data_IF_348988123907
#
_entry.id   IF_348988123907
#
_cell.length_a   1.000
_cell.length_b   1.000
_cell.length_c   1.000
_cell.angle_alpha   90.00
_cell.angle_beta   90.00
_cell.angle_gamma   90.00
#
_symmetry.space_group_name_H-M   'P 1'
#
loop_
_entity.id
_entity.type
_entity.pdbx_description
1 polymer ?
#
# COMPACT_ATOMS: atom_id res chain seq x y z
N UNK A 1 72.08 38.69 -20.74
CA UNK A 1 71.81 39.22 -19.29
C UNK A 1 70.13 39.02 -19.37
N UNK A 2 69.65 38.15 -18.23
CA UNK A 2 68.79 38.75 -17.78
C UNK A 2 68.07 37.16 -17.32
N UNK A 3 68.82 36.81 -15.86
CA UNK A 3 68.29 35.53 -14.77
C UNK A 3 67.16 35.35 -14.70
N UNK A 4 66.58 34.20 -15.15
CA UNK A 4 65.28 33.66 -14.93
C UNK A 4 64.82 33.00 -13.09
N UNK A 5 64.37 33.64 -12.64
CA UNK A 5 63.96 33.34 -11.19
C UNK A 5 63.76 31.41 -10.77
N UNK A 6 64.67 30.91 -9.95
CA UNK A 6 64.14 29.69 -9.78
C UNK A 6 63.03 29.49 -8.38
N UNK A 7 61.99 30.01 -8.98
CA UNK A 7 60.96 29.40 -8.19
C UNK A 7 60.25 28.41 -8.95
N UNK A 8 59.78 26.91 -8.61
CA UNK A 8 58.94 26.17 -8.65
C UNK A 8 59.48 24.66 -8.40
N UNK A 9 60.38 24.84 -7.21
CA UNK A 9 60.28 23.16 -6.95
C UNK A 9 58.76 23.03 -5.97
N UNK A 10 57.84 22.92 -6.54
CA UNK A 10 56.81 22.10 -6.05
C UNK A 10 56.78 21.20 -5.33
N UNK A 11 56.84 21.32 -3.84
CA UNK A 11 56.94 20.24 -2.98
C UNK A 11 55.47 19.51 -2.89
N UNK A 12 55.62 18.79 -3.53
CA UNK A 12 54.54 17.63 -3.87
C UNK A 12 54.25 17.28 -1.78
N UNK A 13 54.18 18.07 -1.16
CA UNK A 13 53.54 17.64 0.15
C UNK A 13 52.22 16.41 -0.02
N UNK A 14 53.14 14.90 -0.58
CA UNK A 14 51.80 14.07 -0.30
C UNK A 14 51.96 13.51 1.04
N UNK A 15 51.57 14.22 2.08
CA UNK A 15 50.57 13.98 3.34
C UNK A 15 48.82 13.81 3.20
N UNK A 16 48.97 12.61 2.14
CA UNK A 16 47.78 11.81 2.24
C UNK A 16 47.87 10.91 3.23
N UNK A 17 46.72 10.92 4.07
CA UNK A 17 46.94 10.30 5.48
C UNK A 17 46.62 9.22 5.03
N UNK A 18 48.08 8.24 5.10
CA UNK A 18 48.34 6.48 4.88
C UNK A 18 48.18 6.17 6.69
N UNK A 19 46.86 5.54 6.59
CA UNK A 19 46.04 4.93 7.35
C UNK A 19 46.87 3.59 8.20
N UNK A 20 47.11 3.23 9.17
CA UNK A 20 47.90 2.44 10.24
C UNK A 20 48.53 1.52 9.10
N UNK A 21 47.96 0.76 8.12
CA UNK A 21 48.71 0.25 7.08
C UNK A 21 49.49 1.19 6.20
N UNK A 22 48.97 2.06 6.03
CA UNK A 22 50.11 2.61 5.01
C UNK A 22 51.15 3.46 5.72
N UNK A 23 51.33 3.55 7.32
CA UNK A 23 52.57 3.54 8.24
C UNK A 23 53.12 2.34 8.23
N UNK A 24 52.44 1.14 8.41
CA UNK A 24 52.92 -0.43 8.64
C UNK A 24 53.99 -0.33 7.24
N UNK A 25 53.59 -0.57 6.41
CA UNK A 25 53.85 -0.54 5.03
C UNK A 25 55.07 0.22 4.53
N UNK A 26 55.28 1.65 5.05
CA UNK A 26 56.43 2.14 4.87
C UNK A 26 57.53 2.55 6.00
N UNK A 27 57.04 2.19 7.17
CA UNK A 27 57.76 1.64 7.88
C UNK A 27 58.91 0.28 7.65
N UNK A 28 57.54 -0.96 7.07
CA UNK A 28 58.18 -2.38 6.27
C UNK A 28 59.08 -1.84 4.97
N UNK A 29 58.88 -1.17 4.73
CA UNK A 29 59.81 -0.41 3.26
C UNK A 29 60.70 0.31 3.57
N UNK A 30 60.81 0.76 5.02
CA UNK A 30 61.72 1.49 5.31
C UNK A 30 63.06 0.93 6.28
N UNK A 31 62.71 -0.36 6.69
CA UNK A 31 63.26 -1.17 7.57
C UNK A 31 63.87 -2.00 6.66
N UNK A 32 62.92 -2.68 5.25
CA UNK A 32 63.96 -3.20 4.51
C UNK A 32 64.86 -2.60 3.78
N UNK A 33 64.77 -1.49 3.15
CA UNK A 33 65.96 -0.66 2.84
C UNK A 33 67.23 -0.49 3.71
N UNK A 34 66.86 -0.33 5.12
CA UNK A 34 67.67 0.07 5.92
C UNK A 34 68.39 -1.20 6.37
N UNK A 35 67.60 -2.65 6.26
CA UNK A 35 68.24 -3.79 6.37
C UNK A 35 69.83 -4.00 4.89
N UNK A 36 68.63 -3.55 3.79
CA UNK A 36 69.56 -4.14 2.74
C UNK A 36 70.92 -3.34 2.43
N UNK A 37 70.98 -2.18 3.03
CA UNK A 37 71.80 -1.20 3.16
C UNK A 37 73.06 -2.32 4.34
N UNK A 38 72.46 -2.54 5.64
CA UNK A 38 73.12 -2.95 6.69
C UNK A 38 73.95 -4.50 5.93
N UNK A 39 73.25 -5.13 4.73
CA UNK A 39 73.74 -6.40 4.44
C UNK A 39 74.52 -5.86 3.45
N UNK A 40 74.63 -5.07 2.60
CA UNK A 40 75.34 -4.52 1.42
C UNK A 40 76.75 -3.91 2.19
N UNK A 41 76.43 -3.47 3.19
CA UNK A 41 77.82 -2.61 3.95
C UNK A 41 78.41 -3.67 4.84
N UNK A 42 78.31 -5.10 4.84
CA UNK A 42 78.83 -6.21 5.64
C UNK A 42 78.79 -6.06 7.44
N UNK A 43 77.79 -5.13 7.65
CA UNK A 43 77.93 -5.07 8.95
C UNK A 43 76.74 -5.84 9.25
N UNK A 44 77.26 -7.28 9.78
CA UNK A 44 76.55 -8.33 9.91
C UNK A 44 75.78 -8.00 12.11
N UNK A 45 76.74 -7.81 12.43
CA UNK A 45 75.95 -7.01 14.08
C UNK A 45 74.57 -6.16 13.63
N UNK A 46 74.77 -5.50 13.23
CA UNK A 46 73.73 -3.77 12.73
C UNK A 46 72.59 -4.87 12.12
N UNK A 47 72.63 -5.71 11.05
CA UNK A 47 71.74 -6.71 10.57
C UNK A 47 71.03 -7.36 10.94
N UNK A 48 71.65 -8.16 12.29
CA UNK A 48 70.77 -8.94 13.11
C UNK A 48 70.21 -7.74 13.92
N UNK A 49 70.63 -7.13 14.71
CA UNK A 49 70.31 -6.10 15.61
C UNK A 49 69.15 -5.58 15.13
N UNK A 50 68.81 -5.16 14.06
CA UNK A 50 67.70 -4.86 12.83
C UNK A 50 67.02 -5.77 12.68
N UNK A 51 67.03 -7.00 12.35
CA UNK A 51 66.36 -7.73 12.52
C UNK A 51 65.37 -8.53 13.58
N UNK A 52 66.41 -8.10 14.53
CA UNK A 52 65.54 -8.70 15.71
C UNK A 52 64.58 -7.67 16.43
N UNK A 53 65.23 -6.41 16.42
CA UNK A 53 64.16 -5.62 16.46
C UNK A 53 62.83 -5.45 15.64
N UNK A 54 63.15 -5.55 14.34
CA UNK A 54 61.78 -5.58 13.55
C UNK A 54 60.89 -7.24 13.82
N UNK A 55 61.46 -8.15 14.14
CA UNK A 55 60.92 -9.19 14.32
C UNK A 55 60.34 -9.36 15.75
N UNK A 56 60.75 -8.51 17.05
CA UNK A 56 60.29 -8.18 18.33
C UNK A 56 59.24 -7.09 17.91
N UNK A 57 59.32 -6.30 17.60
CA UNK A 57 58.09 -5.36 17.01
C UNK A 57 56.82 -5.95 16.74
N UNK A 58 57.20 -6.60 15.70
CA UNK A 58 56.09 -7.42 14.25
C UNK A 58 55.14 -8.05 15.74
N UNK A 59 56.18 -9.16 16.31
CA UNK A 59 55.65 -9.77 17.27
C UNK A 59 54.97 -9.29 18.87
N UNK A 60 55.63 -7.77 19.10
CA UNK A 60 54.41 -7.46 19.93
C UNK A 60 53.22 -6.79 19.40
N UNK A 61 53.03 -6.42 18.10
CA UNK A 61 51.81 -5.50 17.54
C UNK A 61 51.12 -7.09 16.91
N UNK A 62 51.36 -7.99 17.03
CA UNK A 62 50.68 -9.23 16.62
C UNK A 62 50.46 -9.70 17.91
N UNK A 63 50.71 -9.43 19.02
CA UNK A 63 50.06 -10.03 20.15
C UNK A 63 49.80 -9.04 20.85
N UNK A 64 49.39 -7.57 21.31
CA UNK A 64 48.55 -6.96 21.59
C UNK A 64 47.56 -6.77 20.29
N UNK A 65 47.50 -6.26 19.10
CA UNK A 65 46.62 -6.59 18.56
C UNK A 65 45.45 -7.54 18.13
N UNK A 66 46.32 -8.67 18.24
CA UNK A 66 45.81 -10.08 17.89
C UNK A 66 45.22 -10.47 19.23
N UNK A 67 45.25 -10.22 20.32
CA UNK A 67 44.63 -10.34 22.29
C UNK A 67 43.36 -9.53 22.13
N UNK A 68 43.83 -8.06 21.39
CA UNK A 68 42.56 -7.46 21.51
C UNK A 68 41.31 -8.06 20.42
N UNK A 69 41.92 -8.16 19.07
CA UNK A 69 41.04 -8.59 18.15
C UNK A 69 40.30 -10.34 18.69
N UNK A 70 40.87 -11.28 19.07
CA UNK A 70 40.27 -12.09 19.89
C UNK A 70 39.72 -11.94 20.69
N UNK A 71 39.72 -10.77 21.87
CA UNK A 71 38.67 -10.73 22.92
C UNK A 71 37.27 -10.45 22.34
N UNK A 72 37.51 -8.84 21.50
CA UNK A 72 36.37 -8.37 20.83
C UNK A 72 35.89 -9.84 19.88
N UNK A 73 36.18 -10.58 18.81
CA UNK A 73 35.36 -11.58 18.52
C UNK A 73 34.94 -12.46 19.78
N UNK A 74 35.50 -13.15 20.60
CA UNK A 74 34.77 -13.75 21.69
C UNK A 74 33.14 -13.13 22.33
N UNK A 75 33.49 -11.90 22.67
CA UNK A 75 32.60 -10.72 23.18
C UNK A 75 31.48 -10.88 22.49
N UNK A 76 31.63 -10.44 21.10
CA UNK A 76 31.16 -10.38 19.74
C UNK A 76 30.02 -11.55 19.70
N UNK A 77 31.11 -12.43 19.90
CA UNK A 77 30.16 -14.34 19.03
C UNK A 77 29.32 -14.74 20.24
N UNK A 78 29.65 -14.28 22.02
CA UNK A 78 28.95 -14.60 22.45
C UNK A 78 27.72 -14.09 22.51
N UNK A 79 27.42 -12.54 22.49
CA UNK A 79 26.69 -11.44 22.18
C UNK A 79 25.51 -12.28 20.94
N UNK A 80 26.11 -12.76 20.11
CA UNK A 80 25.86 -13.02 18.50
C UNK A 80 25.04 -14.70 19.04
N UNK A 81 25.44 -15.65 19.99
CA UNK A 81 25.63 -16.41 20.27
C UNK A 81 24.46 -16.64 21.03
N UNK A 82 24.02 -15.46 21.49
CA UNK A 82 23.05 -15.19 23.23
C UNK A 82 21.53 -15.11 22.43
N UNK A 83 21.80 -13.85 21.57
CA UNK A 83 20.89 -13.32 20.44
C UNK A 83 20.20 -14.44 19.68
N UNK A 84 20.97 -15.04 18.62
CA UNK A 84 20.47 -16.30 17.80
C UNK A 84 19.72 -17.24 18.91
N UNK A 85 20.37 -17.70 20.00
CA UNK A 85 19.11 -18.51 20.55
C UNK A 85 18.01 -18.08 21.18
N UNK A 86 18.21 -16.95 21.76
CA UNK A 86 17.04 -16.37 21.87
C UNK A 86 15.73 -16.03 20.86
N UNK A 87 16.12 -15.63 19.86
CA UNK A 87 15.54 -15.80 18.77
C UNK A 87 14.91 -17.13 18.18
N UNK A 88 15.80 -18.02 17.96
CA UNK A 88 15.41 -19.25 17.57
C UNK A 88 14.23 -19.32 18.70
N UNK A 89 14.55 -19.75 20.11
CA UNK A 89 13.51 -20.38 21.15
C UNK A 89 12.33 -19.27 21.26
N UNK A 90 12.32 -18.07 20.21
CA UNK A 90 10.76 -16.88 20.11
C UNK A 90 10.37 -17.19 19.02
N UNK A 91 10.82 -17.78 17.88
CA UNK A 91 10.31 -18.19 16.65
C UNK A 91 9.64 -19.52 16.89
N UNK A 92 10.44 -20.30 17.57
CA UNK A 92 9.78 -21.93 17.98
C UNK A 92 8.56 -21.70 18.67
N UNK A 93 8.12 -20.65 19.35
CA UNK A 93 7.08 -20.43 20.16
C UNK A 93 6.12 -20.22 19.68
N UNK A 94 6.55 -19.74 18.05
CA UNK A 94 5.13 -18.33 17.55
C UNK A 94 4.99 -19.84 16.23
N UNK A 95 3.71 -20.77 16.54
CA UNK A 95 2.76 -21.29 15.70
C UNK A 95 2.63 -20.24 14.65
N UNK A 96 2.39 -19.18 14.47
CA UNK A 96 2.00 -18.43 13.75
C UNK A 96 3.13 -18.06 12.56
N UNK A 97 4.58 -18.09 12.33
CA UNK A 97 5.21 -18.01 11.72
C UNK A 97 5.61 -19.22 10.97
N UNK A 98 5.44 -18.96 9.91
CA UNK A 98 5.82 -20.03 8.76
C UNK A 98 7.47 -20.89 9.20
N UNK A 99 7.85 -21.86 8.85
CA UNK A 99 9.00 -22.71 8.87
C UNK A 99 10.08 -21.73 7.73
N UNK A 100 9.59 -21.60 6.61
CA UNK A 100 10.14 -21.33 5.73
C UNK A 100 10.80 -19.44 5.99
N UNK A 101 10.09 -18.54 6.41
CA UNK A 101 10.63 -17.44 7.06
C UNK A 101 11.04 -17.56 8.56
N UNK A 102 10.60 -18.48 9.03
CA UNK A 102 11.84 -18.85 10.32
C UNK A 102 13.25 -18.71 9.64
N UNK A 103 13.58 -20.03 8.97
CA UNK A 103 14.96 -20.31 8.26
C UNK A 103 15.47 -18.94 7.50
N UNK A 104 14.60 -18.25 7.05
CA UNK A 104 15.20 -17.37 6.22
C UNK A 104 15.87 -15.94 7.22
N UNK A 105 15.04 -15.63 8.30
CA UNK A 105 15.11 -14.49 9.26
C UNK A 105 16.41 -14.84 9.97
N UNK A 106 16.75 -16.63 10.52
CA UNK A 106 17.77 -17.06 11.34
C UNK A 106 18.84 -16.57 10.26
N UNK A 107 18.94 -17.16 8.87
CA UNK A 107 19.85 -17.24 7.79
C UNK A 107 20.13 -15.79 7.66
N UNK A 108 19.59 -15.09 7.61
CA UNK A 108 19.88 -13.54 7.15
C UNK A 108 20.41 -12.63 8.38
N UNK A 109 20.07 -13.06 9.84
CA UNK A 109 20.75 -12.48 11.16
C UNK A 109 22.20 -13.14 11.05
N UNK A 110 22.27 -14.20 10.94
CA UNK A 110 23.55 -14.91 10.96
C UNK A 110 24.67 -14.24 10.04
N UNK A 111 24.23 -14.21 8.59
CA UNK A 111 24.88 -13.48 7.56
C UNK A 111 25.68 -11.86 7.88
N UNK A 112 24.42 -11.32 8.21
CA UNK A 112 24.51 -10.26 8.99
C UNK A 112 25.63 -9.70 10.27
N UNK A 113 25.12 -11.03 11.26
CA UNK A 113 26.06 -10.80 12.17
C UNK A 113 27.53 -11.04 12.17
N UNK A 114 27.94 -11.98 11.01
CA UNK A 114 29.04 -12.62 11.31
C UNK A 114 29.86 -11.65 10.19
N UNK A 115 29.51 -10.83 9.44
CA UNK A 115 29.81 -9.46 8.82
C UNK A 115 30.40 -8.41 9.52
N UNK A 116 28.89 -8.39 10.74
CA UNK A 116 29.51 -7.01 11.31
C UNK A 116 30.82 -7.92 12.49
N UNK A 117 30.46 -8.89 13.19
CA UNK A 117 31.79 -9.43 13.45
C UNK A 117 33.11 -9.21 12.99
N UNK A 118 33.22 -9.77 11.77
CA UNK A 118 34.50 -9.69 10.72
C UNK A 118 34.64 -8.46 10.53
N UNK A 119 33.86 -7.54 10.32
CA UNK A 119 34.23 -5.59 10.46
C UNK A 119 34.82 -5.03 11.66
N UNK A 120 34.45 -5.38 12.96
CA UNK A 120 34.82 -5.32 13.93
C UNK A 120 36.43 -6.10 14.44
N UNK A 121 36.74 -7.40 13.45
CA UNK A 121 37.90 -8.03 14.28
C UNK A 121 38.81 -7.46 13.15
N UNK A 122 38.52 -7.04 11.86
CA UNK A 122 39.56 -6.63 10.98
C UNK A 122 39.43 -5.24 11.47
N UNK A 123 38.94 -4.23 11.99
CA UNK A 123 39.21 -3.17 12.48
C UNK A 123 40.30 -3.03 13.55
N UNK A 124 40.45 -4.36 14.08
CA UNK A 124 41.14 -3.96 15.45
C UNK A 124 42.48 -4.70 15.08
N UNK A 125 42.44 -5.33 13.63
CA UNK A 125 43.61 -6.05 13.27
C UNK A 125 44.30 -4.78 12.38
N UNK A 126 43.67 -3.68 12.28
CA UNK A 126 44.11 -2.35 11.34
C UNK A 126 44.16 -1.89 10.15
N UNK A 127 43.16 -3.14 9.36
CA UNK A 127 42.44 -2.82 8.27
C UNK A 127 41.33 -1.97 8.01
N UNK A 128 41.62 -0.57 6.99
CA UNK A 128 40.62 0.10 7.04
C UNK A 128 39.50 -1.15 6.29
N UNK A 129 38.53 -0.68 7.13
CA UNK A 129 37.31 -0.92 7.00
C UNK A 129 36.44 0.06 6.48
N UNK A 130 36.29 1.37 6.31
CA UNK A 130 35.47 2.16 5.79
C UNK A 130 35.10 2.08 4.33
N UNK A 131 35.99 1.47 3.64
CA UNK A 131 35.39 1.16 2.49
C UNK A 131 34.48 -0.24 2.34
N UNK A 132 34.35 -1.00 2.80
CA UNK A 132 33.57 -2.19 3.23
C UNK A 132 31.85 -1.59 3.91
N UNK A 133 32.49 -0.87 4.89
CA UNK A 133 31.70 -0.11 5.62
C UNK A 133 30.57 0.98 4.68
N UNK A 134 31.32 1.98 4.18
CA UNK A 134 30.88 2.17 2.72
C UNK A 134 30.43 1.76 1.96
N UNK A 135 30.66 1.03 0.99
CA UNK A 135 30.08 -0.40 0.55
C UNK A 135 28.49 -0.73 1.14
N UNK A 136 28.58 -1.36 2.39
CA UNK A 136 27.51 -1.44 3.35
C UNK A 136 26.33 -0.73 2.95
N UNK A 137 26.81 0.44 3.43
CA UNK A 137 25.86 1.53 3.45
C UNK A 137 25.16 1.89 2.25
N UNK A 138 25.85 1.65 1.13
CA UNK A 138 24.87 1.47 -0.05
C UNK A 138 24.40 0.58 -0.70
N UNK A 139 24.62 -0.58 -0.14
CA UNK A 139 23.56 -1.91 -0.37
C UNK A 139 22.34 -1.96 0.19
N UNK A 140 22.93 -1.43 1.53
CA UNK A 140 21.47 -0.86 2.69
C UNK A 140 20.46 -0.24 1.77
N UNK A 141 21.13 1.23 1.30
CA UNK A 141 20.24 1.84 0.87
C UNK A 141 19.51 1.12 -0.06
N UNK A 142 19.83 0.44 -1.26
CA UNK A 142 19.29 -0.04 -2.31
C UNK A 142 18.34 -1.38 -1.81
N UNK A 143 18.69 -1.86 -0.50
CA UNK A 143 17.72 -2.86 -0.19
C UNK A 143 16.57 -2.02 0.81
N UNK A 144 16.75 -0.65 1.36
CA UNK A 144 16.10 -0.06 1.86
C UNK A 144 14.62 0.38 0.74
N UNK A 145 15.51 0.85 -0.13
CA UNK A 145 14.30 1.39 -1.69
C UNK A 145 13.95 -0.14 -2.12
N UNK A 146 14.31 -0.95 -1.97
CA UNK A 146 13.73 -1.95 -2.59
C UNK A 146 12.58 -3.09 -1.44
N UNK A 147 12.48 -2.40 0.15
CA UNK A 147 12.09 -2.68 0.72
C UNK A 147 10.83 -2.02 0.99
N UNK A 148 10.78 -0.69 0.31
CA UNK A 148 9.83 0.34 1.06
C UNK A 148 8.47 0.09 1.05
N UNK A 149 8.05 -0.42 -0.51
CA UNK A 149 6.67 -0.89 -0.58
C UNK A 149 6.26 -1.91 0.71
N UNK A 150 6.77 -2.34 0.93
CA UNK A 150 6.15 -3.78 2.18
C UNK A 150 6.24 -2.62 3.55
N UNK A 151 7.39 -2.06 3.63
CA UNK A 151 7.03 -0.92 4.77
C UNK A 151 6.52 -0.10 4.52
N UNK A 152 5.98 0.89 3.71
CA UNK A 152 4.80 1.44 3.52
C UNK A 152 3.37 0.90 3.92
N UNK A 153 3.19 -0.55 3.63
CA UNK A 153 2.38 -1.43 3.65
C UNK A 153 1.91 -1.62 5.40
N UNK A 154 3.22 -2.10 5.91
CA UNK A 154 3.01 -2.30 7.22
C UNK A 154 3.02 -1.32 8.23
N UNK A 155 3.68 -0.29 7.91
CA UNK A 155 2.92 1.24 9.00
C UNK A 155 1.85 1.49 8.36
N UNK A 156 0.87 1.46 7.33
CA UNK A 156 -0.53 1.33 6.91
C UNK A 156 -1.40 0.73 7.99
N UNK A 157 -0.82 -0.99 7.57
CA UNK A 157 -1.26 -1.57 8.82
C UNK A 157 -2.08 -1.00 9.94
N UNK A 158 -0.67 -0.95 10.80
CA UNK A 158 -0.18 -0.17 11.77
C UNK A 158 -1.21 0.86 12.27
N UNK A 159 -1.22 1.71 11.26
CA UNK A 159 -2.24 3.02 11.41
C UNK A 159 -3.71 2.48 11.19
N UNK A 160 -4.32 1.62 10.36
CA UNK A 160 -5.19 0.89 10.20
C UNK A 160 -5.82 0.27 11.71
N UNK A 161 -4.95 -0.10 12.19
CA UNK A 161 -5.47 -1.04 13.62
C UNK A 161 -5.20 0.34 14.66
N UNK A 162 -4.97 1.13 14.55
CA UNK A 162 -4.55 2.40 16.06
C UNK A 162 -5.51 2.96 15.73
N UNK A 163 -6.32 4.15 14.69
CA UNK A 163 -7.12 4.66 14.44
C UNK A 163 -8.21 3.95 13.89
N UNK A 164 -8.48 2.85 13.30
CA UNK A 164 -9.82 2.10 13.46
C UNK A 164 -10.58 3.22 12.50
N UNK A 165 -10.04 3.15 11.40
CA UNK A 165 -10.98 3.97 10.16
C UNK A 165 -11.98 2.77 9.70
N UNK A 166 -12.39 1.45 10.10
CA UNK A 166 -12.85 0.33 9.79
C UNK A 166 -12.55 -0.97 10.84
N UNK A 167 -13.22 -1.53 11.17
CA UNK A 167 -13.13 -2.87 11.93
C UNK A 167 -13.41 -4.37 11.12
N UNK A 168 -12.58 -5.02 11.32
CA UNK A 168 -13.25 -6.64 10.93
C UNK A 168 -14.65 -6.88 11.18
N UNK A 169 -15.66 -7.26 10.34
CA UNK A 169 -16.86 -7.02 10.15
C UNK A 169 -17.76 -5.79 9.57
N UNK A 170 -17.17 -4.80 9.45
CA UNK A 170 -17.44 -3.81 8.87
C UNK A 170 -17.91 -3.76 7.57
N UNK A 171 -18.91 -2.97 6.95
CA UNK A 171 -19.04 -3.04 5.50
C UNK A 171 -18.32 -1.73 5.08
N UNK A 172 -17.21 -1.70 3.66
CA UNK A 172 -17.17 -0.09 3.39
C UNK A 172 -16.70 -0.83 1.76
N UNK A 173 -17.13 0.86 1.54
CA UNK A 173 -16.59 0.69 0.25
C UNK A 173 -15.39 1.65 -0.31
N UNK A 174 -14.76 1.27 -1.38
CA UNK A 174 -13.08 1.74 -1.57
C UNK A 174 -13.38 1.81 -3.46
N UNK A 175 -13.07 3.26 -3.67
CA UNK A 175 -13.58 3.48 -5.18
C UNK A 175 -14.76 2.41 -5.39
N UNK A 176 -14.60 1.98 -6.35
CA UNK A 176 -15.99 0.87 -7.04
C UNK A 176 -16.63 -0.15 -6.01
N UNK A 177 -15.34 -0.47 -4.95
CA UNK A 177 -15.26 -2.07 -4.34
C UNK A 177 -16.16 -1.95 -3.42
N UNK A 178 -16.88 -2.54 -3.14
CA UNK A 178 -18.33 -2.53 -1.83
C UNK A 178 -18.03 -4.47 -1.15
N UNK A 179 -17.14 -4.62 0.30
CA UNK A 179 -17.57 -5.72 1.01
C UNK A 179 -17.32 -5.43 2.08
N UNK A 180 -17.68 -6.71 3.06
CA UNK A 180 -17.33 -6.54 4.38
C UNK A 180 -15.91 -7.07 5.02
N UNK A 181 -15.06 -6.37 5.83
CA UNK A 181 -13.72 -6.76 6.11
C UNK A 181 -13.84 -8.01 6.70
N UNK A 182 -13.39 -8.89 6.35
CA UNK A 182 -13.16 -10.28 6.92
C UNK A 182 -11.19 -10.62 7.75
N UNK A 183 -10.60 -9.54 7.21
CA UNK A 183 -8.89 -9.95 8.16
C UNK A 183 -8.40 -8.18 7.59
N UNK A 184 -8.13 -8.11 8.62
CA UNK A 184 -7.10 -6.96 8.81
C UNK A 184 -5.33 -7.80 9.07
N UNK A 185 -4.58 -7.82 8.03
CA UNK A 185 -3.29 -8.03 8.02
C UNK A 185 -2.52 -7.12 8.48
N UNK A 186 -0.99 -7.26 8.59
CA UNK A 186 0.07 -6.44 8.60
C UNK A 186 0.21 -5.51 7.34
N UNK A 187 -0.07 -6.21 6.22
CA UNK A 187 0.42 -5.49 4.90
C UNK A 187 -0.68 -5.65 4.05
N UNK A 188 -2.26 -6.41 4.02
CA UNK A 188 -3.22 -6.19 3.35
C UNK A 188 -4.53 -6.32 4.17
N UNK A 189 -5.76 -5.82 4.01
CA UNK A 189 -6.86 -5.85 3.81
C UNK A 189 -7.77 -6.55 3.48
N UNK A 190 -8.14 -7.72 3.93
CA UNK A 190 -9.24 -8.87 3.10
C UNK A 190 -10.29 -8.46 2.84
N UNK A 191 -11.46 -7.79 1.67
CA UNK A 191 -12.70 -7.86 1.62
C UNK A 191 -13.48 -8.91 1.13
N UNK A 192 -14.65 -9.64 1.50
CA UNK A 192 -15.45 -10.42 1.11
C UNK A 192 -16.88 -9.79 0.50
N UNK A 193 -16.55 -9.66 -0.77
CA UNK A 193 -17.88 -9.08 -1.89
C UNK A 193 -18.85 -9.57 -1.52
N UNK A 194 -20.41 -8.59 -2.31
CA UNK A 194 -21.31 -9.42 -2.33
C UNK A 194 -21.39 -10.68 -2.85
N UNK A 195 -20.42 -10.89 -3.86
CA UNK A 195 -20.53 -12.05 -4.70
C UNK A 195 -19.69 -13.33 -3.92
N UNK A 196 -19.70 -13.13 -2.79
CA UNK A 196 -18.91 -13.91 -1.92
C UNK A 196 -17.52 -14.04 -2.31
N UNK A 197 -16.37 -13.57 -3.03
CA UNK A 197 -15.13 -13.47 -3.51
C UNK A 197 -14.57 -12.70 -2.45
N UNK A 198 -12.80 -13.26 -1.92
CA UNK A 198 -12.10 -12.22 -1.11
C UNK A 198 -11.31 -11.71 -2.62
N UNK A 199 -11.52 -10.34 -1.57
CA UNK A 199 -10.53 -9.33 -2.28
C UNK A 199 -9.33 -8.78 -1.41
N UNK A 200 -8.41 -8.87 -1.88
CA UNK A 200 -6.84 -8.51 -1.32
C UNK A 200 -6.37 -7.12 -1.30
N UNK A 201 -6.59 -5.73 -0.59
CA UNK A 201 -5.95 -4.64 -0.94
C UNK A 201 -4.46 -4.33 -0.12
N UNK A 202 -4.07 -4.06 -0.44
CA UNK A 202 -2.89 -3.40 0.51
C UNK A 202 -3.45 -2.32 1.15
N UNK A 203 -2.56 -2.02 2.36
CA UNK A 203 -2.85 -1.30 3.55
C UNK A 203 -2.60 -0.04 3.06
N UNK A 204 -1.83 0.24 2.50
CA UNK A 204 -1.48 1.41 2.29
C UNK A 204 -2.37 1.87 0.52
N UNK A 205 -3.19 1.12 0.33
CA UNK A 205 -4.47 1.79 -0.64
C UNK A 205 -5.90 2.19 0.22
N UNK A 206 -5.79 1.17 1.55
CA UNK A 206 -6.95 1.53 2.34
C UNK A 206 -6.88 2.75 2.78
N UNK A 207 -5.17 3.57 3.57
CA UNK A 207 -5.30 4.89 4.14
C UNK A 207 -5.15 6.09 3.35
N UNK A 208 -4.77 5.27 1.86
CA UNK A 208 -4.81 6.29 0.51
C UNK A 208 -5.85 6.92 0.16
N UNK A 209 -6.35 6.21 -0.28
CA UNK A 209 -8.01 6.69 -1.11
C UNK A 209 -9.62 6.81 -0.40
N UNK A 210 -10.39 7.26 -0.62
CA UNK A 210 -11.13 7.57 -0.28
C UNK A 210 -12.15 6.56 0.31
N UNK A 211 -12.42 6.35 1.56
CA UNK A 211 -13.20 5.20 1.99
C UNK A 211 -14.56 5.67 2.78
N UNK A 212 -15.72 4.92 2.12
CA UNK A 212 -16.69 4.85 3.03
C UNK A 212 -17.36 3.55 4.23
N UNK A 213 -17.96 4.28 5.40
CA UNK A 213 -17.79 3.18 6.27
C UNK A 213 -19.49 3.13 6.60
N UNK A 214 -19.91 2.11 6.27
CA UNK A 214 -21.60 2.27 5.68
C UNK A 214 -21.97 1.45 7.07
N UNK A 215 -21.23 1.04 8.24
CA UNK A 215 -21.59 0.37 9.44
C UNK A 215 -20.98 0.96 10.95
N UNK A 216 -20.40 2.11 10.72
CA UNK A 216 -19.58 3.00 11.83
C UNK A 216 -20.73 3.36 12.24
N UNK A 217 -21.87 4.26 11.82
CA UNK A 217 -23.05 5.29 12.23
C UNK A 217 -24.23 4.38 12.95
N UNK A 218 -24.08 3.33 12.68
CA UNK A 218 -25.68 2.51 13.41
C UNK A 218 -26.42 2.49 12.40
N UNK A 219 -26.76 3.52 11.88
CA UNK A 219 -27.67 3.77 11.04
C UNK A 219 -27.47 4.18 9.13
N UNK A 220 -27.70 3.26 8.39
CA UNK A 220 -27.38 3.20 6.78
C UNK A 220 -28.84 3.88 6.03
N UNK A 221 -28.66 4.45 5.29
CA UNK A 221 -29.42 5.27 4.45
C UNK A 221 -29.40 4.34 3.36
N UNK A 222 -30.52 3.93 2.61
CA UNK A 222 -31.07 2.86 1.15
C UNK A 222 -31.74 3.97 0.46
N UNK A 223 -31.58 4.67 -0.66
CA UNK A 223 -31.88 5.10 -1.84
C UNK A 223 -32.35 4.02 -3.05
N UNK A 224 -33.35 4.26 -3.17
CA UNK A 224 -34.62 2.81 -4.53
C UNK A 224 -34.85 4.01 -4.88
N UNK A 225 -33.86 4.49 -6.79
CA UNK A 225 -34.42 5.25 -7.59
C UNK A 225 -35.24 4.83 -8.33
N UNK A 226 -36.11 5.77 -9.02
CA UNK A 226 -37.18 5.29 -10.18
C UNK A 226 -37.60 6.24 -10.29
N UNK A 227 -38.37 6.79 -12.00
CA UNK A 227 -38.91 7.43 -12.20
C UNK A 227 -40.13 7.60 -12.57
N UNK A 228 -41.12 8.52 -12.86
CA UNK A 228 -42.83 8.39 -12.94
C UNK A 228 -42.40 9.45 -14.21
N UNK A 229 -43.75 9.14 -15.39
CA UNK A 229 -44.01 9.87 -16.31
C UNK A 229 -44.58 11.88 -15.87
N UNK A 230 -44.03 12.60 -17.09
CA UNK A 230 -44.16 14.03 -16.32
C UNK A 230 -45.73 14.33 -16.34
N UNK A 231 -46.94 13.36 -16.64
CA UNK A 231 -48.35 13.95 -16.49
C UNK A 231 -48.31 13.21 -15.19
N UNK A 232 -47.37 12.40 -14.46
CA UNK A 232 -47.92 12.14 -13.09
C UNK A 232 -47.57 13.12 -12.01
N UNK A 233 -48.49 12.61 -10.79
CA UNK A 233 -48.15 13.60 -9.46
C UNK A 233 -47.63 13.02 -8.70
N UNK A 234 -46.02 13.82 -8.46
CA UNK A 234 -45.33 13.27 -7.80
C UNK A 234 -46.14 12.79 -6.12
N UNK A 235 -46.75 13.58 -5.51
CA UNK A 235 -47.30 13.47 -4.18
C UNK A 235 -48.62 12.42 -4.10
N UNK A 236 -48.73 11.39 -5.13
CA UNK A 236 -49.57 10.77 -5.56
C UNK A 236 -48.53 9.44 -5.18
N UNK A 237 -47.81 9.37 -5.95
CA UNK A 237 -46.75 8.50 -6.08
C UNK A 237 -45.76 8.27 -4.55
N UNK A 238 -45.69 9.39 -3.81
CA UNK A 238 -45.10 9.24 -2.31
C UNK A 238 -45.75 8.85 -1.57
N UNK A 239 -47.25 9.34 -1.77
CA UNK A 239 -48.41 8.71 -0.82
C UNK A 239 -48.37 7.13 -0.86
N UNK A 240 -48.14 6.74 -1.99
CA UNK A 240 -48.12 5.00 -2.54
C UNK A 240 -47.01 4.68 -1.80
N UNK A 241 -45.94 4.67 -2.21
CA UNK A 241 -44.48 4.39 -1.83
C UNK A 241 -44.45 4.24 -0.53
N UNK A 242 -44.65 5.44 0.75
CA UNK A 242 -44.38 5.45 1.77
C UNK A 242 -45.38 4.58 2.43
N UNK A 243 -46.97 3.95 1.91
CA UNK A 243 -47.33 2.72 2.91
C UNK A 243 -46.96 1.31 2.57
N UNK A 244 -45.38 1.27 1.82
CA UNK A 244 -44.70 -0.14 1.52
C UNK A 244 -43.83 -0.55 3.25
N UNK A 245 -43.79 0.41 3.73
CA UNK A 245 -42.85 0.37 5.18
C UNK A 245 -43.98 -0.05 6.58
N UNK A 246 -44.98 0.05 5.96
CA UNK A 246 -46.09 -0.30 7.17
C UNK A 246 -46.16 -1.58 7.57
N UNK A 247 -45.34 -2.01 9.28
CA UNK A 247 -45.26 -3.65 9.66
C UNK A 247 -43.69 -4.11 8.80
N UNK A 248 -42.90 -3.30 8.37
CA UNK A 248 -41.89 -3.64 8.51
C UNK A 248 -40.54 -3.07 9.37
N UNK A 249 -40.14 -4.30 10.38
CA UNK A 249 -39.32 -3.99 11.10
C UNK A 249 -37.46 -3.74 11.18
N UNK A 250 -37.44 -3.75 10.09
CA UNK A 250 -36.03 -3.77 9.29
C UNK A 250 -35.77 -2.10 9.07
N UNK A 251 -36.69 -1.45 8.63
CA UNK A 251 -36.76 0.15 8.32
C UNK A 251 -37.05 0.86 9.66
N UNK A 252 -36.34 1.37 10.03
CA UNK A 252 -36.44 2.89 11.18
C UNK A 252 -37.92 3.97 10.74
N UNK A 253 -38.18 4.31 11.84
CA UNK A 253 -39.14 5.40 11.81
C UNK A 253 -38.50 6.24 11.96
N UNK A 254 -37.68 6.02 12.39
CA UNK A 254 -36.66 7.35 13.05
C UNK A 254 -35.38 7.33 12.73
N UNK A 255 -34.80 7.79 11.35
CA UNK A 255 -35.30 8.95 10.29
C UNK A 255 -36.37 8.37 9.57
N UNK A 256 -37.54 9.00 9.03
CA UNK A 256 -38.40 8.54 8.79
C UNK A 256 -38.00 8.33 7.16
N UNK A 257 -39.04 7.19 6.78
CA UNK A 257 -38.69 7.16 4.88
C UNK A 257 -39.07 8.58 4.44
N UNK A 258 -39.11 9.07 3.51
CA UNK A 258 -39.03 9.71 2.57
C UNK A 258 -39.19 10.09 1.15
N UNK A 259 -39.81 10.29 0.03
CA UNK A 259 -40.32 10.02 -1.14
C UNK A 259 -39.28 11.62 -1.97
N UNK A 260 -38.41 11.53 -2.14
CA UNK A 260 -38.28 13.29 -3.47
C UNK A 260 -38.15 12.98 -4.87
N UNK A 261 -38.21 14.06 -5.15
CA UNK A 261 -38.13 14.13 -6.61
C UNK A 261 -36.03 14.49 -6.69
N UNK A 262 -35.44 14.05 -7.30
CA UNK A 262 -34.51 14.02 -7.29
C UNK A 262 -33.78 14.53 -8.67
N UNK A 263 -34.55 15.19 -9.61
CA UNK A 263 -33.76 15.66 -10.85
C UNK A 263 -34.66 15.46 -11.92
N UNK A 264 -35.07 16.35 -12.93
CA UNK A 264 -35.78 16.19 -13.94
C UNK A 264 -35.72 15.82 -15.47
N UNK A 265 -35.56 14.46 -15.78
CA UNK A 265 -34.52 14.54 -16.68
C UNK A 265 -35.49 14.54 -18.32
N UNK A 266 -34.59 13.88 -19.20
CA UNK A 266 -34.69 14.53 -20.75
C UNK A 266 -36.51 13.59 -20.77
N UNK A 267 -36.89 12.41 -20.30
CA UNK A 267 -38.32 11.46 -20.47
C UNK A 267 -38.82 11.27 -19.05
N UNK A 268 -38.51 11.43 -17.97
CA UNK A 268 -38.91 10.97 -17.00
C UNK A 268 -38.94 12.52 -15.32
N UNK A 269 -39.51 12.15 -14.36
CA UNK A 269 -39.07 13.27 -13.18
C UNK A 269 -38.96 11.46 -12.54
N UNK A 270 -37.41 12.20 -12.12
CA UNK A 270 -36.76 11.07 -11.50
C UNK A 270 -36.83 11.35 -9.90
N UNK A 271 -37.39 9.81 -9.32
CA UNK A 271 -37.43 10.20 -7.64
C UNK A 271 -36.87 9.25 -7.04
N UNK A 272 -36.76 9.23 -5.80
CA UNK A 272 -35.52 8.67 -5.09
C UNK A 272 -36.72 7.96 -3.33
N UNK A 273 -36.73 6.78 -3.19
CA UNK A 273 -37.51 6.02 -2.23
C UNK A 273 -36.43 6.15 -1.23
N UNK A 274 -35.95 6.91 -0.07
CA UNK A 274 -34.98 7.13 0.98
C UNK A 274 -35.55 6.07 2.23
N UNK A 275 -34.89 5.07 2.78
CA UNK A 275 -35.31 4.68 3.92
C UNK A 275 -33.93 4.18 5.03
N UNK A 276 -34.44 4.07 6.12
CA UNK A 276 -33.04 3.78 6.65
C UNK A 276 -32.75 2.45 7.96
N UNK A 277 -31.98 1.68 7.56
CA UNK A 277 -31.37 0.93 8.78
C UNK A 277 -30.49 0.58 9.68
N UNK A 278 -30.82 -0.62 10.42
CA UNK A 278 -29.47 0.08 11.56
C UNK A 278 -28.85 -1.75 11.21
N UNK A 279 -28.72 -2.42 9.91
CA UNK A 279 -28.59 -3.39 9.58
C UNK A 279 -27.44 -3.33 8.48
N UNK A 280 -26.14 -3.20 8.28
CA UNK A 280 -25.44 -2.99 7.02
C UNK A 280 -25.91 -3.96 6.03
N UNK A 281 -25.48 -5.46 6.69
CA UNK A 281 -25.63 -6.32 5.87
C UNK A 281 -27.20 -6.86 5.00
N UNK A 282 -27.87 -6.10 5.50
CA UNK A 282 -29.60 -6.24 4.85
C UNK A 282 -29.51 -5.31 3.46
N UNK A 283 -28.37 -3.77 3.71
CA UNK A 283 -28.12 -2.75 2.59
C UNK A 283 -29.03 -3.29 1.09
N UNK A 284 -27.96 -4.08 0.69
CA UNK A 284 -27.90 -4.73 -0.43
C UNK A 284 -29.18 -6.29 -0.55
N UNK A 285 -29.84 -6.60 -0.13
CA UNK A 285 -31.00 -7.40 0.18
C UNK A 285 -32.16 -6.33 -0.25
N UNK A 286 -32.10 -5.39 0.96
CA UNK A 286 -33.66 -4.49 1.02
C UNK A 286 -33.40 -3.56 -0.31
N UNK A 287 -32.47 -3.15 -0.82
CA UNK A 287 -32.39 -2.22 -1.70
C UNK A 287 -33.29 -3.34 -3.01
N UNK A 288 -32.64 -4.11 -3.41
CA UNK A 288 -33.77 -5.25 -4.46
C UNK A 288 -34.68 -5.45 -3.56
N UNK A 289 -35.57 -5.74 -2.80
CA UNK A 289 -37.01 -6.03 -2.38
C UNK A 289 -37.73 -4.65 -2.55
N UNK A 290 -37.04 -3.43 -2.40
CA UNK A 290 -37.93 -2.23 -2.29
C UNK A 290 -37.66 -2.10 -3.98
N UNK A 291 -36.81 -2.54 -4.57
CA UNK A 291 -36.72 -1.95 -6.24
C UNK A 291 -37.83 -2.90 -7.00
N UNK A 292 -38.63 -4.32 -6.56
CA UNK A 292 -39.54 -4.53 -6.86
C UNK A 292 -40.60 -4.28 -6.43
N UNK A 293 -40.51 -3.95 -5.24
CA UNK A 293 -42.31 -3.55 -4.30
C UNK A 293 -42.79 -2.05 -5.00
N UNK A 294 -41.38 -1.14 -5.10
CA UNK A 294 -41.74 -0.09 -5.94
C UNK A 294 -42.63 0.15 -6.89
N UNK A 295 -41.40 -0.83 -8.02
CA UNK A 295 -42.88 -1.28 -8.97
C UNK A 295 -43.73 -1.53 -9.01
N UNK A 296 -44.30 -2.66 -8.44
CA UNK A 296 -45.30 -3.28 -8.31
C UNK A 296 -46.67 -1.92 -7.64
N UNK A 297 -45.84 -1.12 -6.81
CA UNK A 297 -46.43 -0.31 -5.96
C UNK A 297 -47.01 0.81 -6.92
N UNK A 298 -46.16 1.01 -7.48
CA UNK A 298 -46.60 2.18 -9.05
C UNK A 298 -47.50 1.90 -10.02
N UNK A 299 -47.31 0.48 -10.37
CA UNK A 299 -48.10 -0.27 -10.90
C UNK A 299 -49.77 -0.68 -10.47
N UNK A 300 -49.65 -0.52 -9.23
CA UNK A 300 -50.88 -0.68 -8.65
C UNK A 300 -51.61 0.27 -8.28
N UNK A 301 -51.19 1.54 -8.15
CA UNK A 301 -51.14 2.75 -8.51
C UNK A 301 -51.86 3.58 -9.58
N UNK A 302 -51.54 3.33 -10.71
CA UNK A 302 -51.56 3.20 -11.94
C UNK A 302 -50.71 4.48 -12.40
N UNK A 303 -49.51 4.71 -11.49
CA UNK A 303 -48.73 5.56 -12.06
C UNK A 303 -47.57 4.95 -12.88
N UNK A 304 -47.36 5.75 -14.48
CA UNK A 304 -46.60 5.09 -15.22
C UNK A 304 -45.01 5.49 -15.35
N UNK A 305 -44.60 4.75 -15.32
CA UNK A 305 -42.78 4.44 -15.69
C UNK A 305 -42.85 4.86 -16.66
N UNK A 306 -42.41 6.17 -17.44
CA UNK A 306 -41.94 6.08 -18.94
C UNK A 306 -40.83 5.68 -19.77
N UNK A 307 -41.68 4.94 -20.56
CA UNK A 307 -39.61 4.86 -22.05
C UNK A 307 -39.40 6.12 -22.25
N UNK A 308 -37.90 5.77 -22.93
CA UNK A 308 -37.75 7.29 -23.30
C UNK A 308 -38.39 7.48 -24.66
N UNK A 309 -38.68 8.86 -24.38
CA UNK A 309 -39.84 9.63 -25.49
C UNK A 309 -38.83 10.26 -26.37
N UNK A 310 -39.02 10.67 -27.61
CA UNK A 310 -38.35 11.38 -28.70
C UNK A 310 -39.32 12.12 -29.51
N UNK A 311 -39.45 13.03 -29.74
CA UNK A 311 -40.12 14.45 -30.34
C UNK A 311 -39.26 14.26 -31.40
N UNK A 312 -40.39 13.95 -33.07
CA UNK A 312 -39.96 14.21 -34.11
C UNK A 312 -40.47 15.45 -34.53
N UNK A 313 -40.14 16.15 -35.69
CA UNK A 313 -40.36 17.22 -36.08
C UNK A 313 -40.26 17.11 -37.43
N UNK A 314 -41.43 16.47 -38.37
CA UNK A 314 -41.64 16.01 -39.62
C UNK A 314 -42.02 17.24 -40.62
N UNK A 315 -40.92 18.44 -40.70
CA UNK A 315 -41.40 19.07 -41.76
C UNK A 315 -41.46 19.35 -42.99
N UNK A 316 -40.44 18.34 -43.85
CA UNK A 316 -40.78 17.65 -45.24
C UNK A 316 -40.14 16.35 -45.35
N UNK A 317 -40.69 15.61 -44.86
CA UNK A 317 -40.66 13.95 -45.02
C UNK A 317 -41.73 13.92 -46.40
N UNK A 318 -41.19 13.96 -47.41
CA UNK A 318 -41.55 13.77 -48.92
C UNK A 318 -41.83 12.39 -49.29
N UNK A 319 -41.15 11.39 -48.18
CA UNK A 319 -41.38 10.01 -48.02
C UNK A 319 -42.66 9.64 -47.41
N UNK A 320 -43.25 10.64 -46.95
CA UNK A 320 -44.93 9.97 -46.11
C UNK A 320 -46.02 10.98 -46.73
N UNK A 321 -45.97 11.82 -47.61
CA UNK A 321 -46.79 12.20 -48.65
C UNK A 321 -47.55 11.00 -49.46
N UNK A 322 -48.73 10.95 -48.93
CA UNK A 322 -49.88 9.90 -49.64
C UNK A 322 -49.38 8.33 -48.60
N UNK A 323 -48.85 8.36 -47.46
CA UNK A 323 -48.81 6.74 -46.41
C UNK A 323 -50.20 7.61 -45.36
N UNK A 324 -50.90 6.17 -45.24
CA UNK A 324 -52.42 6.40 -44.70
C UNK A 324 -51.73 6.16 -42.86
N UNK A 325 -50.18 6.83 -42.44
CA UNK A 325 -49.46 7.27 -41.33
C UNK A 325 -50.19 8.98 -41.14
N UNK A 326 -50.36 9.55 -42.49
CA UNK A 326 -50.49 11.34 -41.85
C UNK A 326 -51.82 10.99 -41.97
N UNK A 327 -52.91 10.34 -42.51
CA UNK A 327 -54.70 10.53 -42.75
C UNK A 327 -54.61 10.57 -41.11
N UNK A 328 -55.64 11.47 -40.81
CA UNK A 328 -56.29 12.01 -39.59
C UNK A 328 -57.15 10.07 -39.42
N UNK A 329 -57.18 9.95 -37.87
CA UNK A 329 -57.78 8.62 -37.70
C UNK A 329 -59.48 8.92 -37.95
N UNK A 330 -59.84 8.22 -38.43
CA UNK A 330 -61.21 8.41 -39.05
C UNK A 330 -62.16 8.55 -37.54
N UNK A 331 -62.67 9.82 -36.96
CA UNK A 331 -63.83 9.99 -36.27
C UNK A 331 -64.90 9.72 -36.44
N UNK A 332 -64.76 8.44 -35.39
CA UNK A 332 -66.38 7.91 -35.97
C UNK A 332 -67.49 8.41 -35.51
N UNK A 333 -67.61 9.77 -35.34
CA UNK A 333 -68.76 10.50 -34.75
C UNK A 333 -69.33 10.66 -36.16
N UNK A 334 -68.92 11.32 -37.33
CA UNK A 334 -69.25 11.56 -38.47
C UNK A 334 -69.89 10.39 -39.70
N UNK A 335 -70.52 9.80 -39.15
CA UNK A 335 -71.61 8.67 -39.28
C UNK A 335 -72.61 9.15 -39.79
N UNK A 336 -72.77 9.48 -41.04
CA UNK A 336 -74.55 10.14 -41.49
C UNK A 336 -75.39 8.81 -42.17
N UNK A 337 -76.12 8.73 -41.03
CA UNK A 337 -76.93 7.67 -41.57
C UNK A 337 -77.71 7.53 -42.58
N UNK A 338 -78.12 6.00 -43.22
CA UNK A 338 -78.41 6.03 -44.35
C UNK A 338 -79.91 6.70 -44.79
N UNK A 339 -80.29 7.56 -45.43
CA UNK A 339 -81.55 8.07 -45.91
C UNK A 339 -82.09 7.03 -46.82
N UNK A 340 -83.64 6.92 -46.28
CA UNK A 340 -84.28 6.26 -46.48
C UNK A 340 -84.92 6.47 -47.44
N UNK A 341 -85.42 5.84 -48.91
CA UNK A 341 -86.17 5.66 -49.73
C UNK A 341 -86.51 4.50 -49.99
#
# INVERSE_FOLDING_TARGET
PQSIPQRLQTRTDTTAQSGPVGEAANRFNNAFSDGLRLFLDGNWEGLYDHLTSGALYLLGLLTERGLQSLAAFLLLYIIYRALYLASERALDRSDSIEPGLQSLLLKTFRVASFFFIGTVVLDQLGVNVAVLVGGLGIAGIVAGFAARDSLENFIAGVTVLVDKPFQVGDYIEIGDQYGQVDEITLRSTRLRTVRNRTMVLPNTHMITQELMNHTKRNVLRIDVSFGIAYKEVPDEARAALLSLFEGDDRVLTEPAPSVVVTEMADSSVNMALRFYTRNPDQEVPLRWEYTEKVREKLREADIEIPFPHRQLFLDEAKALQGSDLLAPADDPANGEGPSAE
#
